data_IF_392616045838
#
_entry.id   IF_392616045838
#
_cell.length_a   1.000
_cell.length_b   1.000
_cell.length_c   1.000
_cell.angle_alpha   90.00
_cell.angle_beta   90.00
_cell.angle_gamma   90.00
#
_symmetry.space_group_name_H-M   'P 1'
#
loop_
_entity.id
_entity.type
_entity.pdbx_description
1 polymer ?
#
# COMPACT_ATOMS: atom_id res chain seq x y z
N UNK A 1 11.57 -23.40 -15.90
CA UNK A 1 10.34 -22.91 -16.40
C UNK A 1 9.95 -22.15 -15.37
N UNK A 2 9.41 -20.99 -15.69
CA UNK A 2 8.81 -20.54 -14.14
C UNK A 2 7.22 -20.90 -13.92
N UNK A 3 6.90 -21.05 -12.81
CA UNK A 3 5.86 -20.96 -12.44
C UNK A 3 4.78 -19.85 -12.67
N UNK A 4 3.56 -19.86 -12.62
CA UNK A 4 2.62 -18.78 -12.44
C UNK A 4 2.89 -17.92 -11.14
N UNK A 5 2.75 -19.01 -9.55
CA UNK A 5 2.88 -18.51 -8.41
C UNK A 5 4.34 -18.21 -8.27
N UNK A 6 5.17 -18.57 -8.63
CA UNK A 6 6.34 -18.05 -8.58
C UNK A 6 6.52 -16.38 -9.53
N UNK A 7 6.14 -16.15 -10.84
CA UNK A 7 5.75 -14.82 -10.52
C UNK A 7 5.11 -14.15 -9.89
N UNK A 8 4.08 -14.26 -9.42
CA UNK A 8 3.79 -13.83 -8.46
C UNK A 8 3.93 -13.31 -7.39
N UNK A 9 4.84 -14.15 -6.73
CA UNK A 9 6.00 -13.84 -5.81
C UNK A 9 6.79 -12.96 -5.78
N UNK A 10 7.48 -13.10 -6.90
CA UNK A 10 8.83 -12.22 -7.65
C UNK A 10 8.19 -10.87 -7.56
N UNK A 11 6.46 -10.61 -8.56
CA UNK A 11 6.27 -9.16 -8.50
C UNK A 11 5.91 -8.65 -7.59
N UNK A 12 5.30 -9.51 -6.29
CA UNK A 12 5.02 -9.09 -4.59
C UNK A 12 5.90 -8.24 -4.27
N UNK A 13 7.11 -9.05 -4.06
CA UNK A 13 8.30 -9.16 -3.83
C UNK A 13 9.38 -7.49 -4.06
N UNK A 14 9.31 -7.23 -5.36
CA UNK A 14 9.97 -6.33 -5.99
C UNK A 14 8.85 -5.16 -5.94
N UNK A 15 7.49 -5.30 -5.73
CA UNK A 15 6.16 -4.30 -5.37
C UNK A 15 6.62 -3.92 -4.06
N UNK A 16 6.87 -4.80 -2.97
CA UNK A 16 6.72 -4.62 -1.42
C UNK A 16 7.91 -3.88 -1.38
N UNK A 17 9.36 -4.27 -1.65
CA UNK A 17 10.39 -3.38 -1.45
C UNK A 17 10.47 -2.29 -2.09
N UNK A 18 9.50 -1.71 -3.04
CA UNK A 18 9.38 -0.40 -4.05
C UNK A 18 8.18 0.25 -2.71
N UNK A 19 7.24 -0.15 -1.57
CA UNK A 19 6.80 0.54 -1.30
C UNK A 19 6.98 0.31 0.42
N UNK A 20 8.35 -0.47 0.39
CA UNK A 20 8.77 -0.19 1.67
C UNK A 20 9.62 1.23 1.78
N UNK A 21 10.25 1.49 0.90
CA UNK A 21 10.86 2.46 0.44
C UNK A 21 10.18 3.60 0.17
N UNK A 22 8.58 3.47 -0.26
CA UNK A 22 8.07 4.62 -0.09
C UNK A 22 7.68 4.46 0.91
N UNK A 23 6.90 4.11 2.32
CA UNK A 23 6.56 3.98 3.07
C UNK A 23 7.92 4.73 4.25
N UNK A 24 8.97 4.67 3.87
CA UNK A 24 9.80 5.31 4.71
C UNK A 24 10.21 6.57 4.12
N UNK A 25 10.09 7.18 3.02
CA UNK A 25 9.65 8.23 2.40
C UNK A 25 8.90 9.37 3.01
N UNK A 26 7.67 8.69 3.39
CA UNK A 26 6.41 9.21 3.69
C UNK A 26 6.24 9.19 5.71
N UNK A 27 7.25 8.22 5.71
CA UNK A 27 7.10 8.41 7.40
C UNK A 27 8.53 9.41 7.85
N UNK A 28 9.53 9.53 6.94
CA UNK A 28 10.34 10.55 7.19
C UNK A 28 10.43 12.10 6.88
N UNK A 29 8.75 12.03 5.66
CA UNK A 29 8.34 13.25 5.44
C UNK A 29 7.62 13.79 6.52
N UNK A 30 7.13 13.04 7.26
CA UNK A 30 6.06 13.75 8.86
C UNK A 30 6.79 14.38 9.61
N UNK A 31 8.45 14.03 9.53
CA UNK A 31 9.34 15.00 10.65
C UNK A 31 9.72 16.07 10.04
N UNK A 32 9.18 16.67 9.06
CA UNK A 32 9.79 18.03 8.37
C UNK A 32 8.73 19.00 8.45
N UNK A 33 7.09 18.33 8.83
CA UNK A 33 6.83 19.51 9.63
C UNK A 33 6.38 19.61 10.50
N UNK A 34 6.16 20.74 11.13
CA UNK A 34 5.88 21.07 12.36
C UNK A 34 3.99 20.56 13.08
N UNK A 35 3.97 19.74 13.59
CA UNK A 35 2.80 19.04 14.16
C UNK A 35 3.22 18.26 15.48
N UNK A 36 1.81 18.69 16.47
CA UNK A 36 1.70 18.18 16.80
C UNK A 36 2.02 17.22 17.78
N UNK A 37 2.66 16.03 18.63
CA UNK A 37 2.75 14.84 18.58
C UNK A 37 1.24 14.27 19.18
N UNK A 38 0.62 13.15 18.91
CA UNK A 38 1.21 12.22 17.89
C UNK A 38 0.30 11.93 16.71
N UNK A 39 1.68 11.68 15.93
CA UNK A 39 1.33 11.32 14.61
C UNK A 39 -0.09 9.92 14.01
N UNK A 40 -0.62 10.04 15.07
CA UNK A 40 -1.28 8.54 15.01
C UNK A 40 -2.18 8.54 13.57
N UNK A 41 -2.67 9.40 13.05
CA UNK A 41 -3.52 9.22 11.51
C UNK A 41 -2.41 9.47 10.82
N UNK A 42 -1.23 9.72 10.46
CA UNK A 42 -0.26 9.60 9.24
C UNK A 42 0.88 8.21 9.36
N UNK A 43 1.21 7.73 10.26
CA UNK A 43 1.15 6.21 10.80
C UNK A 43 0.23 5.05 10.65
N UNK A 44 -1.34 5.28 10.90
CA UNK A 44 -2.53 4.54 10.55
C UNK A 44 -2.11 4.47 8.74
N UNK A 45 -2.61 5.47 8.22
CA UNK A 45 -2.35 5.98 6.51
C UNK A 45 -1.03 5.20 5.80
N UNK A 46 -0.03 5.72 6.23
CA UNK A 46 1.35 4.58 5.67
C UNK A 46 1.21 3.16 5.94
N UNK A 47 0.28 2.49 7.39
CA UNK A 47 0.05 1.19 7.34
C UNK A 47 -0.66 0.84 6.61
N UNK A 48 -2.33 1.63 5.81
CA UNK A 48 -3.00 0.95 5.02
C UNK A 48 -1.98 1.02 3.44
N UNK A 49 -1.14 1.22 3.20
CA UNK A 49 -0.37 1.41 1.91
C UNK A 49 -0.18 -0.40 1.81
N UNK A 50 0.29 -1.14 2.68
CA UNK A 50 0.67 -2.05 3.14
C UNK A 50 -0.53 -3.36 3.63
N UNK A 51 -1.55 -2.75 4.00
CA UNK A 51 -2.73 -3.46 4.14
C UNK A 51 -3.16 -3.84 2.20
N UNK A 52 -3.69 -2.36 1.85
CA UNK A 52 -4.08 -2.70 0.09
C UNK A 52 -2.94 -3.27 -0.78
N UNK A 53 -1.56 -3.43 -0.74
CA UNK A 53 -1.03 -4.15 -0.82
C UNK A 53 -0.99 -6.18 -0.41
N UNK A 54 -1.16 -6.41 0.63
CA UNK A 54 -1.24 -7.35 1.10
C UNK A 54 -2.77 -7.80 0.65
N UNK A 55 -4.02 -7.13 0.59
CA UNK A 55 -4.55 -7.71 0.34
C UNK A 55 -4.75 -8.36 -1.08
N UNK A 56 -3.91 -7.09 -2.36
CA UNK A 56 -4.13 -7.40 -3.49
C UNK A 56 -3.40 -8.35 -3.95
N UNK A 57 -2.04 -8.74 -3.08
CA UNK A 57 -1.05 -10.06 -3.21
C UNK A 57 -1.90 -11.48 -2.97
N UNK A 58 -2.66 -11.28 -2.08
CA UNK A 58 -3.68 -12.64 -1.27
C UNK A 58 -4.86 -12.77 -2.58
N UNK A 59 -4.79 -11.85 -3.03
CA UNK A 59 -5.94 -11.95 -4.47
C UNK A 59 -5.85 -12.77 -5.17
N UNK A 60 -4.21 -12.22 -5.81
CA UNK A 60 -3.64 -12.65 -6.88
C UNK A 60 -3.20 -14.28 -6.98
N UNK A 61 -2.92 -14.51 -5.55
CA UNK A 61 -2.52 -16.17 -5.42
C UNK A 61 -3.39 -17.35 -5.41
N UNK A 62 -4.99 -16.80 -5.20
CA UNK A 62 -6.33 -17.12 -5.94
C UNK A 62 -6.58 -17.26 -7.25
N UNK A 63 -5.91 -16.41 -8.10
CA UNK A 63 -6.08 -16.31 -9.49
C UNK A 63 -5.86 -17.49 -10.68
N UNK A 64 -6.46 -18.66 -11.25
CA UNK A 64 -6.12 -19.09 -11.85
C UNK A 64 -5.07 -18.84 -13.23
N UNK A 65 -5.07 -17.96 -13.70
CA UNK A 65 -4.64 -17.31 -14.40
C UNK A 65 -4.05 -16.02 -15.03
N UNK A 66 -2.21 -15.91 -15.63
CA UNK A 66 -1.96 -15.07 -15.30
C UNK A 66 -2.40 -13.70 -16.08
N UNK A 67 -3.63 -13.42 -16.69
CA UNK A 67 -4.77 -12.63 -17.12
C UNK A 67 -5.34 -12.01 -16.02
N UNK A 68 -5.91 -13.06 -14.97
CA UNK A 68 -6.43 -12.13 -13.92
C UNK A 68 -5.58 -11.60 -13.10
N UNK A 69 -4.85 -13.06 -12.55
CA UNK A 69 -3.41 -11.89 -11.93
C UNK A 69 -2.78 -10.48 -12.17
N UNK A 70 -2.74 -10.37 -13.25
CA UNK A 70 -2.52 -8.73 -13.92
C UNK A 70 -3.59 -7.84 -13.71
N UNK A 71 -4.76 -7.91 -14.08
CA UNK A 71 -6.20 -7.68 -13.56
C UNK A 71 -6.07 -7.28 -11.95
N UNK A 72 -6.43 -8.06 -11.44
CA UNK A 72 -5.83 -7.70 -9.71
C UNK A 72 -4.71 -7.04 -9.67
N UNK A 73 -3.26 -6.81 -10.12
CA UNK A 73 -2.64 -6.26 -9.99
C UNK A 73 -2.68 -4.78 -10.20
N UNK A 74 -3.65 -4.27 -11.55
CA UNK A 74 -3.52 -3.39 -12.01
C UNK A 74 -4.36 -2.17 -10.77
N UNK A 75 -5.59 -3.31 -10.97
CA UNK A 75 -6.76 -2.78 -9.89
C UNK A 75 -5.87 -2.73 -8.71
N UNK A 76 -5.29 -3.37 -7.94
CA UNK A 76 -4.61 -3.02 -6.47
C UNK A 76 -3.69 -1.77 -6.32
N UNK A 77 -2.94 -1.46 -7.69
CA UNK A 77 -2.14 -0.46 -8.39
C UNK A 77 -2.97 1.22 -8.22
N UNK A 78 -4.70 0.79 -9.11
CA UNK A 78 -5.10 1.96 -9.18
C UNK A 78 -5.77 2.21 -7.37
N UNK A 79 -6.61 0.92 -6.57
CA UNK A 79 -6.06 1.53 -5.74
C UNK A 79 -5.63 2.19 -4.61
N UNK A 80 -4.18 1.86 -4.89
CA UNK A 80 -2.54 2.61 -4.38
C UNK A 80 -3.04 4.36 -4.42
N UNK A 81 -3.09 4.49 -6.18
CA UNK A 81 -2.88 5.86 -6.65
C UNK A 81 -4.53 6.33 -5.86
N UNK A 82 -5.74 5.88 -6.07
CA UNK A 82 -6.74 6.62 -5.31
C UNK A 82 -6.90 6.95 -3.94
N UNK A 83 -6.06 6.25 -3.17
CA UNK A 83 -5.65 6.21 -1.81
C UNK A 83 -4.61 7.04 -1.40
N UNK A 84 -3.63 7.33 -2.31
CA UNK A 84 -2.88 8.44 -2.42
C UNK A 84 -3.27 9.58 -2.68
N UNK A 85 -4.10 9.79 -4.11
CA UNK A 85 -4.82 11.09 -3.56
C UNK A 85 -5.71 11.22 -3.08
N UNK A 86 -6.31 10.80 -2.04
CA UNK A 86 -7.40 10.88 -0.97
C UNK A 86 -6.24 11.09 0.36
N UNK A 87 -5.38 10.69 0.56
CA UNK A 87 -4.24 10.70 1.84
C UNK A 87 -4.86 11.31 2.66
N UNK A 88 -4.87 12.71 2.34
CA UNK A 88 -5.23 14.23 3.18
C UNK A 88 -6.36 13.65 3.80
N UNK A 89 -7.63 13.29 3.57
CA UNK A 89 -8.88 12.83 3.55
C UNK A 89 -8.92 11.54 4.88
N UNK A 90 -7.86 10.08 4.53
CA UNK A 90 -8.18 9.21 5.21
C UNK A 90 -7.02 9.84 6.68
N UNK A 91 -6.50 10.77 6.39
CA UNK A 91 -5.08 11.43 7.89
C UNK A 91 -6.24 11.51 8.73
N UNK A 92 -6.97 12.51 7.92
CA UNK A 92 -7.67 13.70 9.17
C UNK A 92 -8.73 12.54 9.28
N UNK A 93 -9.62 11.19 8.87
CA UNK A 93 -10.27 10.81 9.42
C UNK A 93 -9.87 9.88 10.57
N UNK A 94 -8.69 9.15 10.42
CA UNK A 94 -8.45 8.76 11.83
C UNK A 94 -7.96 9.57 12.55
N UNK A 95 -7.12 10.71 12.78
CA UNK A 95 -6.77 11.44 13.69
C UNK A 95 -8.56 12.24 14.20
N UNK A 96 -9.40 12.01 13.61
CA UNK A 96 -10.70 12.40 14.09
C UNK A 96 -11.24 11.07 14.89
N UNK A 97 -10.96 9.78 14.55
CA UNK A 97 -11.55 8.82 15.66
C UNK A 97 -10.49 8.45 17.17
N UNK A 98 -9.14 9.15 16.74
CA UNK A 98 -8.34 8.23 17.77
C UNK A 98 -7.54 9.35 18.65
N UNK A 99 -7.66 10.71 17.98
CA UNK A 99 -7.65 12.12 19.00
C UNK A 99 -8.91 12.25 19.11
#
# INVERSE_FOLDING_TARGET
MVTIRQKIHMTNLILFVLLLAWGFLLYFGTHFVEQDDPYVGENLSILLVYVIWGLGYFIQLKQPTMKRVVAVLLLSLGFQVLYFFSMYYVITFFEWIFE
#
